data_IF_312764139267
#
_entry.id   IF_312764139267
#
_cell.length_a   1.000
_cell.length_b   1.000
_cell.length_c   1.000
_cell.angle_alpha   90.00
_cell.angle_beta   90.00
_cell.angle_gamma   90.00
#
_symmetry.space_group_name_H-M   'P 1'
#
loop_
_entity.id
_entity.type
_entity.pdbx_description
1 polymer ?
#
# COMPACT_ATOMS: atom_id res chain seq x y z
N UNK A 1 -13.27 27.19 37.51
CA UNK A 1 -14.12 26.60 36.75
C UNK A 1 -13.38 26.78 35.08
N UNK A 2 -12.81 28.17 34.69
CA UNK A 2 -12.15 28.24 33.35
C UNK A 2 -10.95 27.66 33.60
N UNK A 3 -10.02 27.58 34.65
CA UNK A 3 -8.42 27.48 33.70
C UNK A 3 -9.11 25.90 33.79
N UNK A 4 -9.94 24.67 33.57
CA UNK A 4 -9.68 23.64 33.33
C UNK A 4 -9.79 22.99 31.74
N UNK A 5 -10.71 24.27 31.17
CA UNK A 5 -10.81 23.90 29.47
C UNK A 5 -9.86 24.46 28.44
N UNK A 6 -8.71 24.98 29.14
CA UNK A 6 -7.46 25.66 28.19
C UNK A 6 -6.52 24.19 28.28
N UNK A 7 -6.52 23.67 29.30
CA UNK A 7 -5.21 22.68 29.46
C UNK A 7 -5.69 21.19 28.61
N UNK A 8 -7.27 21.27 28.58
CA UNK A 8 -7.66 19.78 28.11
C UNK A 8 -7.59 19.87 26.14
N UNK A 9 -7.64 21.06 25.49
CA UNK A 9 -7.54 21.60 24.58
C UNK A 9 -6.31 21.18 24.09
N UNK A 10 -4.95 21.37 25.36
CA UNK A 10 -3.79 21.49 24.68
C UNK A 10 -3.22 20.03 24.34
N UNK A 11 -3.72 19.03 25.39
CA UNK A 11 -2.95 17.73 25.09
C UNK A 11 -3.69 16.56 24.10
N UNK A 12 -4.94 17.19 23.38
CA UNK A 12 -5.69 15.93 22.20
C UNK A 12 -4.93 16.53 21.05
N UNK A 13 -4.13 17.71 20.62
CA UNK A 13 -3.54 17.78 19.33
C UNK A 13 -1.97 17.22 19.51
N UNK A 14 -2.37 15.86 19.98
CA UNK A 14 -0.68 15.15 19.92
C UNK A 14 -0.30 15.17 18.15
N UNK A 15 -0.12 16.02 18.01
CA UNK A 15 1.01 16.19 16.87
C UNK A 15 1.32 15.19 15.72
N UNK A 16 1.06 15.15 14.95
CA UNK A 16 2.02 14.45 13.82
C UNK A 16 3.02 14.31 13.99
N UNK A 17 3.42 14.24 15.22
CA UNK A 17 5.14 14.24 15.19
C UNK A 17 5.82 13.77 13.97
N UNK A 18 6.15 14.21 13.01
CA UNK A 18 6.51 13.56 11.86
C UNK A 18 8.25 13.38 12.08
N UNK A 19 8.38 12.34 12.45
CA UNK A 19 9.22 11.37 12.97
C UNK A 19 10.28 10.61 11.97
N UNK A 20 11.30 11.28 11.73
CA UNK A 20 12.15 11.27 10.18
C UNK A 20 12.19 9.57 10.44
N UNK A 21 12.72 8.99 11.63
CA UNK A 21 13.26 7.59 11.96
C UNK A 21 12.12 6.79 11.97
N UNK A 22 10.88 6.90 12.25
CA UNK A 22 9.58 6.01 12.19
C UNK A 22 9.20 6.32 10.64
N UNK A 23 9.33 7.60 9.77
CA UNK A 23 8.84 6.92 8.40
C UNK A 23 9.83 6.85 7.97
N UNK A 24 11.23 6.65 7.77
CA UNK A 24 12.25 5.80 7.33
C UNK A 24 12.03 4.53 7.66
N UNK A 25 11.24 3.86 8.86
CA UNK A 25 11.34 2.47 9.17
C UNK A 25 10.00 2.12 8.27
N UNK A 26 8.77 2.98 8.10
CA UNK A 26 7.81 2.66 7.16
C UNK A 26 8.42 2.68 5.91
N UNK A 27 8.99 2.99 5.10
CA UNK A 27 9.74 3.39 3.66
C UNK A 27 10.57 1.74 3.40
N UNK A 28 10.99 1.29 4.44
CA UNK A 28 11.95 -0.11 4.97
C UNK A 28 10.71 -1.48 4.78
N UNK A 29 9.77 -1.05 5.87
CA UNK A 29 8.21 -1.67 5.90
C UNK A 29 7.78 -1.59 3.98
N UNK A 30 7.21 -0.89 4.02
CA UNK A 30 6.77 -1.02 2.45
C UNK A 30 7.70 -1.29 1.52
N UNK A 31 9.15 -1.26 1.14
CA UNK A 31 9.77 -1.82 0.33
C UNK A 31 10.24 -3.61 0.24
N UNK A 32 9.71 -4.07 1.75
CA UNK A 32 9.99 -5.24 2.29
C UNK A 32 8.61 -6.09 1.68
N UNK A 33 7.47 -5.32 2.09
CA UNK A 33 6.07 -5.49 1.63
C UNK A 33 6.01 -6.03 0.09
N UNK A 34 6.40 -5.14 -0.53
CA UNK A 34 6.25 -5.11 -2.08
C UNK A 34 7.32 -5.98 -2.54
N UNK A 35 8.77 -6.29 -1.96
CA UNK A 35 9.28 -7.50 -2.46
C UNK A 35 8.36 -8.95 -2.42
N UNK A 36 7.27 -9.43 -1.23
CA UNK A 36 7.17 -10.10 -0.74
C UNK A 36 5.67 -10.12 -1.93
N UNK A 37 5.00 -9.24 -1.93
CA UNK A 37 4.13 -8.81 -3.21
C UNK A 37 4.33 -9.40 -4.62
N UNK A 38 5.62 -8.80 -4.89
CA UNK A 38 6.16 -9.32 -6.29
C UNK A 38 6.42 -10.65 -6.17
N UNK A 39 6.81 -11.67 -5.00
CA UNK A 39 7.42 -12.66 -5.10
C UNK A 39 6.12 -13.58 -5.76
N UNK A 40 4.67 -13.15 -4.95
CA UNK A 40 3.65 -13.96 -5.66
C UNK A 40 2.82 -13.62 -6.46
N UNK A 41 3.31 -12.14 -7.26
CA UNK A 41 2.85 -11.73 -8.40
C UNK A 41 3.44 -12.80 -9.41
N UNK A 42 4.73 -12.74 -9.10
CA UNK A 42 5.42 -13.67 -10.43
C UNK A 42 5.02 -15.37 -10.19
N UNK A 43 4.67 -15.77 -9.05
CA UNK A 43 4.24 -17.12 -8.62
C UNK A 43 2.95 -17.28 -9.18
N UNK A 44 1.79 -16.36 -9.45
CA UNK A 44 0.64 -16.42 -9.96
C UNK A 44 0.98 -16.26 -11.28
N UNK A 45 1.89 -15.63 -12.02
CA UNK A 45 2.17 -15.16 -13.60
C UNK A 45 2.76 -16.78 -13.99
N UNK A 46 3.87 -17.73 -13.73
CA UNK A 46 3.81 -18.38 -13.93
C UNK A 46 3.15 -19.52 -13.65
N UNK A 47 1.83 -19.80 -12.92
CA UNK A 47 1.18 -20.58 -13.02
C UNK A 47 0.13 -20.29 -13.99
N UNK A 48 -0.18 -18.91 -14.63
CA UNK A 48 -0.73 -18.80 -15.91
C UNK A 48 -1.96 -18.34 -15.09
N UNK A 49 -2.46 -17.48 -13.52
CA UNK A 49 -3.44 -17.46 -12.66
C UNK A 49 -3.82 -16.17 -13.35
N UNK A 50 -4.47 -15.80 -13.55
CA UNK A 50 -5.32 -14.32 -14.50
C UNK A 50 -3.65 -13.07 -14.94
N UNK A 51 -2.95 -13.56 -16.02
CA UNK A 51 -1.92 -13.41 -16.26
C UNK A 51 -2.31 -11.72 -16.72
N UNK A 52 -3.60 -11.41 -17.34
CA UNK A 52 -3.91 -10.08 -17.99
C UNK A 52 -4.00 -9.09 -16.33
N UNK A 53 -3.83 -9.45 -15.14
CA UNK A 53 -3.36 -8.56 -13.92
C UNK A 53 -2.08 -8.30 -13.85
N UNK A 54 -1.88 -7.80 -14.64
CA UNK A 54 -0.62 -7.46 -14.71
C UNK A 54 -0.12 -5.84 -13.91
N UNK A 55 0.09 -5.64 -12.62
CA UNK A 55 0.47 -3.84 -12.71
C UNK A 55 1.36 -3.72 -13.29
N UNK A 56 2.74 -4.07 -13.39
CA UNK A 56 3.73 -4.02 -13.97
C UNK A 56 3.57 -2.93 -15.58
N UNK A 57 3.07 -4.10 -15.99
CA UNK A 57 2.58 -3.62 -17.28
C UNK A 57 1.54 -2.33 -17.66
N UNK A 58 0.21 -2.65 -16.62
CA UNK A 58 -0.47 -1.83 -16.27
C UNK A 58 -0.39 -0.34 -16.14
N UNK A 59 0.79 -0.31 -15.14
CA UNK A 59 1.50 0.87 -14.63
C UNK A 59 2.43 1.87 -15.98
N UNK A 60 3.08 0.66 -16.75
CA UNK A 60 3.71 1.18 -17.85
C UNK A 60 2.97 1.87 -19.09
N UNK A 61 1.72 1.28 -19.21
CA UNK A 61 0.79 1.84 -20.38
C UNK A 61 0.23 2.77 -19.71
N UNK A 62 -0.01 3.08 -18.12
CA UNK A 62 -0.59 3.96 -18.52
C UNK A 62 0.36 5.28 -17.77
N UNK A 63 1.02 5.18 -17.78
CA UNK A 63 2.78 6.27 -17.91
C UNK A 63 2.53 6.92 -18.99
N UNK A 64 3.19 5.71 -20.37
CA UNK A 64 3.57 5.79 -21.33
C UNK A 64 2.54 6.80 -22.31
N UNK A 65 1.31 6.52 -22.07
CA UNK A 65 -0.26 7.28 -22.70
C UNK A 65 -0.04 8.79 -21.61
N UNK A 66 0.15 8.82 -20.44
CA UNK A 66 0.26 10.04 -19.72
C UNK A 66 1.51 11.19 -20.36
N UNK A 67 2.82 10.54 -20.76
CA UNK A 67 3.74 11.31 -20.89
C UNK A 67 3.85 11.09 -22.28
N UNK A 68 3.35 10.73 -23.34
CA UNK A 68 3.87 11.09 -24.57
C UNK A 68 4.44 9.52 -25.27
N UNK A 69 5.13 8.91 -24.28
CA UNK A 69 6.60 8.56 -24.66
C UNK A 69 5.78 6.82 -24.63
N UNK A 70 6.87 6.26 -25.48
CA UNK A 70 7.17 4.13 -25.78
C UNK A 70 6.91 3.42 -24.13
N UNK A 71 5.94 2.57 -24.20
CA UNK A 71 5.63 2.08 -23.31
C UNK A 71 7.35 1.15 -22.93
N UNK A 72 8.04 1.23 -21.39
CA UNK A 72 8.84 1.32 -20.66
C UNK A 72 8.60 0.41 -19.29
N UNK A 73 8.65 -1.29 -19.34
CA UNK A 73 8.66 -2.17 -18.47
C UNK A 73 9.38 -1.39 -17.40
N UNK A 74 10.57 -1.06 -17.44
CA UNK A 74 11.67 -0.37 -16.68
C UNK A 74 10.65 0.81 -15.63
N UNK A 75 9.93 2.08 -16.19
CA UNK A 75 9.18 2.42 -15.82
C UNK A 75 8.27 2.16 -14.55
N UNK A 76 7.07 0.79 -15.16
CA UNK A 76 6.26 0.13 -14.25
C UNK A 76 7.28 -0.46 -13.27
N UNK A 77 8.26 -1.16 -13.20
CA UNK A 77 9.05 -1.76 -12.09
C UNK A 77 9.44 -0.57 -11.49
N UNK A 78 9.95 0.68 -11.73
CA UNK A 78 10.17 1.69 -10.74
C UNK A 78 8.89 2.47 -9.89
N UNK A 79 7.73 2.49 -10.51
CA UNK A 79 6.61 2.79 -10.14
C UNK A 79 5.94 1.52 -8.94
N UNK A 80 6.16 0.66 -9.34
CA UNK A 80 6.04 -0.37 -8.18
C UNK A 80 6.75 -0.40 -6.53
N UNK A 81 7.85 -0.44 -7.33
CA UNK A 81 8.67 -0.21 -5.84
C UNK A 81 8.47 0.90 -4.89
N UNK A 82 8.47 2.68 -6.02
CA UNK A 82 8.34 3.90 -5.56
C UNK A 82 7.13 3.69 -4.93
N UNK A 83 5.62 3.68 -5.72
CA UNK A 83 4.01 3.25 -4.84
C UNK A 83 4.56 2.45 -3.63
N UNK A 84 4.91 1.36 -3.29
CA UNK A 84 5.07 0.46 -2.29
C UNK A 84 6.11 0.68 -1.26
N UNK A 85 6.88 1.00 -1.39
CA UNK A 85 7.80 1.94 -0.59
C UNK A 85 7.63 2.81 0.15
N UNK A 86 7.50 4.07 -0.69
CA UNK A 86 7.40 5.21 -0.79
C UNK A 86 6.21 5.83 -0.55
N UNK A 87 5.29 5.96 -1.29
CA UNK A 87 3.93 6.35 -0.97
C UNK A 87 3.10 5.71 0.04
N UNK A 88 2.95 4.29 -0.17
CA UNK A 88 2.42 3.13 0.93
C UNK A 88 2.93 2.72 2.14
N UNK A 89 4.16 2.64 2.11
CA UNK A 89 5.22 2.48 3.47
C UNK A 89 5.37 4.07 4.37
N UNK A 90 5.93 4.88 3.30
CA UNK A 90 5.27 6.21 4.02
C UNK A 90 4.19 7.07 4.68
N UNK A 91 2.80 6.51 4.13
CA UNK A 91 1.83 6.58 4.67
C UNK A 91 1.41 5.60 5.70
N UNK A 92 1.91 4.87 5.26
CA UNK A 92 1.41 3.61 6.72
C UNK A 92 1.89 4.16 7.66
N UNK A 93 3.46 4.69 7.91
CA UNK A 93 4.31 5.59 8.99
C UNK A 93 3.40 6.48 9.46
N UNK A 94 3.13 7.61 8.63
CA UNK A 94 2.11 8.63 8.86
C UNK A 94 0.69 8.15 9.99
N UNK A 95 -0.19 7.77 9.27
CA UNK A 95 -0.97 6.70 9.39
C UNK A 95 -1.36 5.47 10.59
N UNK A 96 -0.24 5.14 10.83
CA UNK A 96 0.05 3.42 11.76
C UNK A 96 -1.14 4.12 12.93
N UNK A 97 -0.79 5.43 13.98
CA UNK A 97 -1.01 5.76 14.66
C UNK A 97 -3.16 5.71 15.19
N UNK A 98 -3.91 5.86 13.75
CA UNK A 98 -5.38 6.19 13.75
C UNK A 98 -5.98 4.72 13.54
N UNK A 99 -4.87 3.84 12.75
CA UNK A 99 -5.23 2.51 11.76
C UNK A 99 -6.02 1.86 13.57
N UNK A 100 -6.87 1.04 12.88
CA UNK A 100 -7.67 -0.02 13.88
C UNK A 100 -6.70 -1.38 14.08
N UNK A 101 -6.85 -2.40 14.75
CA UNK A 101 -5.84 -3.22 15.11
C UNK A 101 -4.83 -3.62 16.51
N UNK A 102 -5.39 -4.32 17.11
CA UNK A 102 -4.01 -4.21 18.46
C UNK A 102 -2.93 -4.92 18.02
N UNK A 103 -2.57 -4.95 16.77
CA UNK A 103 -0.79 -5.11 16.43
C UNK A 103 -0.59 -4.48 15.41
N UNK A 104 0.57 -4.20 15.29
CA UNK A 104 1.32 -3.64 13.80
C UNK A 104 0.87 -4.41 12.21
N UNK A 105 0.28 -5.83 12.20
CA UNK A 105 0.28 -6.70 11.76
C UNK A 105 -1.15 -6.33 11.07
N UNK A 106 -2.05 -6.68 11.89
CA UNK A 106 -3.91 -6.08 11.92
C UNK A 106 -3.65 -4.72 11.05
N UNK A 107 -3.22 -3.94 11.82
CA UNK A 107 -3.28 -2.65 11.25
C UNK A 107 -2.68 -2.44 10.07
N UNK A 108 -1.77 -3.38 9.31
CA UNK A 108 -1.15 -3.36 8.11
C UNK A 108 -1.69 -4.01 7.18
N UNK A 109 -2.74 -4.92 7.87
CA UNK A 109 -3.59 -5.55 6.90
C UNK A 109 -5.08 -4.57 6.11
N UNK A 110 -5.23 -3.65 7.56
CA UNK A 110 -6.27 -2.59 7.26
C UNK A 110 -6.10 -2.11 6.23
N UNK A 111 -4.32 -1.50 6.89
CA UNK A 111 -4.11 -0.72 5.24
C UNK A 111 -4.39 -1.21 4.11
N UNK A 112 -3.51 -2.27 3.57
CA UNK A 112 -3.71 -2.96 2.99
C UNK A 112 -5.23 -3.03 1.93
N UNK A 113 -6.26 -3.23 3.03
CA UNK A 113 -7.67 -3.21 2.70
C UNK A 113 -8.18 -1.42 2.12
N UNK A 114 -7.71 -0.66 3.28
CA UNK A 114 -7.59 0.95 2.55
C UNK A 114 -6.91 1.06 0.73
N UNK A 115 -5.88 0.80 0.96
CA UNK A 115 -5.00 0.69 -0.10
C UNK A 115 -5.87 0.30 -1.30
N UNK A 116 -5.94 -1.52 -1.27
CA UNK A 116 -6.63 -1.73 -2.27
C UNK A 116 -7.88 -1.30 -2.43
N UNK A 117 -8.71 -0.75 -2.51
CA UNK A 117 -9.79 0.27 -2.06
C UNK A 117 -9.65 0.73 -3.13
N UNK A 118 -8.45 2.13 -2.78
CA UNK A 118 -8.28 3.28 -3.69
C UNK A 118 -7.52 2.49 -5.02
N UNK A 119 -7.11 1.79 -5.00
CA UNK A 119 -6.87 0.86 -6.18
C UNK A 119 -7.83 0.54 -7.12
N UNK A 120 -8.92 0.03 -6.71
CA UNK A 120 -10.01 -0.30 -7.45
C UNK A 120 -10.73 0.35 -8.02
N UNK A 121 -10.47 1.51 -6.83
CA UNK A 121 -12.09 2.75 -7.76
C UNK A 121 -10.88 3.95 -8.08
N UNK A 122 -9.56 3.55 -8.56
CA UNK A 122 -8.36 5.13 -9.34
C UNK A 122 -8.18 4.35 -10.37
N UNK A 123 -6.75 3.64 -10.47
CA UNK A 123 -6.02 2.91 -10.68
C UNK A 123 -6.66 2.00 -11.70
N UNK A 124 -7.61 1.06 -10.98
CA UNK A 124 -8.29 0.03 -12.27
C UNK A 124 -9.07 1.03 -13.13
N UNK A 125 -9.91 1.83 -13.14
CA UNK A 125 -10.53 2.39 -14.16
C UNK A 125 -9.84 3.17 -15.35
N UNK A 126 -8.91 3.47 -14.22
CA UNK A 126 -8.11 4.76 -15.36
C UNK A 126 -7.37 3.66 -16.07
N UNK A 127 -7.11 2.47 -15.72
CA UNK A 127 -6.32 1.83 -16.79
C UNK A 127 -6.88 0.99 -17.91
N UNK A 128 -8.23 1.12 -17.65
CA UNK A 128 -9.50 0.32 -18.65
C UNK A 128 -10.12 -1.08 -17.89
N UNK A 129 -9.42 -1.19 -16.82
CA UNK A 129 -9.93 -2.25 -16.30
C UNK A 129 -11.62 -2.55 -16.01
N UNK A 130 -12.05 -1.33 -15.60
CA UNK A 130 -13.14 -0.88 -15.21
C UNK A 130 -13.04 -0.69 -13.68
N UNK A 131 -14.34 -0.62 -13.03
CA UNK A 131 -14.31 -0.19 -11.35
C UNK A 131 -14.52 -1.27 -10.65
N UNK A 132 -13.31 -1.85 -9.86
CA UNK A 132 -13.25 -2.66 -9.15
C UNK A 132 -12.47 -3.98 -10.00
N UNK A 133 -11.73 -3.47 -11.21
CA UNK A 133 -11.22 -4.28 -12.76
C UNK A 133 -12.28 -5.30 -12.97
N UNK A 134 -13.41 -4.87 -12.88
CA UNK A 134 -14.71 -6.32 -13.01
C UNK A 134 -14.67 -6.40 -14.52
N UNK A 135 -13.83 -5.50 -15.41
CA UNK A 135 -14.14 -6.17 -17.21
C UNK A 135 -12.83 -7.31 -17.12
N UNK A 136 -12.15 -7.41 -15.79
CA UNK A 136 -10.99 -8.37 -16.20
C UNK A 136 -11.67 -9.95 -14.97
N UNK A 137 -13.07 -10.04 -14.72
CA UNK A 137 -13.65 -10.51 -13.91
C UNK A 137 -14.04 -10.58 -12.70
N UNK A 138 -14.49 -11.48 -11.84
CA UNK A 138 -15.17 -10.96 -10.32
C UNK A 138 -13.39 -11.68 -9.77
N UNK A 139 -12.60 -12.01 -10.36
CA UNK A 139 -11.45 -12.98 -9.95
C UNK A 139 -10.21 -11.70 -9.49
N UNK A 140 -10.52 -10.55 -10.41
CA UNK A 140 -10.07 -9.48 -10.37
C UNK A 140 -9.89 -8.73 -8.67
N UNK A 141 -10.82 -8.28 -8.50
CA UNK A 141 -10.75 -8.02 -7.05
C UNK A 141 -10.74 -8.90 -5.49
N UNK A 142 -10.83 -9.95 -5.81
CA UNK A 142 -10.53 -11.05 -5.12
C UNK A 142 -9.20 -11.86 -5.11
N UNK A 143 -8.38 -11.80 -5.93
CA UNK A 143 -7.02 -11.38 -5.71
C UNK A 143 -6.19 -10.64 -5.54
N UNK A 144 -6.34 -9.09 -6.23
CA UNK A 144 -6.18 -8.18 -5.51
C UNK A 144 -6.10 -7.94 -4.19
N UNK A 145 -7.45 -8.54 -3.64
CA UNK A 145 -7.51 -8.07 -2.11
C UNK A 145 -6.90 -9.05 -1.23
N UNK A 146 -6.44 -10.26 -1.68
CA UNK A 146 -5.35 -11.10 -1.15
C UNK A 146 -3.71 -10.96 -1.10
N UNK A 147 -3.54 -9.97 -2.30
CA UNK A 147 -2.37 -10.00 -2.51
C UNK A 147 -2.08 -8.34 -1.69
N UNK A 148 -3.14 -7.81 -1.73
CA UNK A 148 -3.38 -6.45 -0.58
C UNK A 148 -2.71 -6.57 0.75
N UNK A 149 -3.28 -7.48 1.28
CA UNK A 149 -3.36 -8.54 2.42
C UNK A 149 -2.10 -9.00 2.79
N UNK A 150 -1.57 -9.03 2.16
CA UNK A 150 -0.05 -10.14 2.25
C UNK A 150 0.67 -8.80 2.22
N UNK A 151 0.72 -7.87 1.31
CA UNK A 151 1.57 -6.87 1.62
C UNK A 151 1.10 -5.86 2.60
N UNK A 152 0.29 -6.21 2.97
CA UNK A 152 -0.10 -5.13 4.56
C UNK A 152 0.62 -6.00 5.64
N UNK A 153 -0.15 -7.39 5.45
CA UNK A 153 0.88 -8.09 6.59
C UNK A 153 2.45 -7.96 7.12
N UNK A 154 2.81 -8.59 5.73
CA UNK A 154 4.42 -8.35 5.22
C UNK A 154 4.98 -6.98 5.87
N UNK A 155 4.40 -5.81 5.71
CA UNK A 155 4.73 -4.17 6.22
C UNK A 155 4.59 -4.21 7.38
N UNK A 156 3.35 -4.90 8.14
CA UNK A 156 2.83 -4.33 9.42
C UNK A 156 3.96 -4.82 10.26
N UNK A 157 4.25 -6.60 9.61
CA UNK A 157 5.25 -6.86 10.55
C UNK A 157 6.47 -6.65 10.69
N UNK A 158 7.09 -6.15 9.53
CA UNK A 158 8.68 -5.69 9.27
C UNK A 158 8.67 -3.98 9.94
N UNK A 159 7.45 -3.36 10.00
CA UNK A 159 7.22 -2.43 10.88
C UNK A 159 7.56 -2.25 12.33
N UNK A 160 6.96 -3.66 12.98
CA UNK A 160 6.98 -3.58 14.06
C UNK A 160 8.12 -4.41 14.81
N UNK A 161 9.15 -5.11 14.13
CA UNK A 161 10.36 -5.20 14.24
C UNK A 161 11.24 -4.26 14.27
N UNK A 162 10.93 -3.59 13.20
CA UNK A 162 11.79 -1.98 13.37
C UNK A 162 11.48 -1.21 14.26
N UNK A 163 10.45 -0.94 14.92
CA UNK A 163 9.65 -0.45 16.08
C UNK A 163 10.16 -0.56 16.82
N UNK A 164 10.44 -2.09 17.44
CA UNK A 164 11.07 -3.17 18.34
C UNK A 164 9.50 -3.64 19.11
N UNK A 165 8.45 -3.72 18.65
CA UNK A 165 7.09 -4.20 19.58
C UNK A 165 7.19 -5.61 19.08
N UNK A 166 6.88 -6.12 20.41
CA UNK A 166 5.92 -7.56 20.69
C UNK A 166 4.50 -7.75 20.23
N UNK A 167 4.50 -7.87 18.71
CA UNK A 167 3.29 -8.00 18.20
C UNK A 167 2.50 -9.04 18.49
#
# INVERSE_FOLDING_TARGET
>A
MLLSLHTLQIKEVKYMSFNISVFVKGIIAGFVGTLVLTGLMMVKKNMGVMPELDPIHMMSTMAAEKMGTQISLTTGWIMHFVLGSVAWGGAFAVFNGILPGGSQVARGMTFGILAWLLMMIGPMPMSGAGLFGLSMGIMAPVMTLILHLVFGAAMGFTFAKLLGTSD
#
